data_IF_755654175981
#
_entry.id   IF_755654175981
#
_cell.length_a   1.000
_cell.length_b   1.000
_cell.length_c   1.000
_cell.angle_alpha   90.00
_cell.angle_beta   90.00
_cell.angle_gamma   90.00
#
_symmetry.space_group_name_H-M   'P 1'
#
loop_
_entity.id
_entity.type
_entity.pdbx_description
1 polymer ?
#
# COMPACT_ATOMS: atom_id res chain seq x y z
N UNK A 1 3.03 3.30 -22.20
CA UNK A 1 1.83 3.33 -20.89
C UNK A 1 1.35 1.51 -20.63
N UNK A 2 0.87 0.74 -21.43
CA UNK A 2 0.60 -0.23 -21.25
C UNK A 2 1.02 -1.49 -20.40
N UNK A 3 2.40 -1.28 -21.27
CA UNK A 3 4.00 -2.10 -20.87
C UNK A 3 4.30 -1.85 -19.57
N UNK A 4 4.07 -0.84 -19.24
CA UNK A 4 4.67 0.19 -17.78
C UNK A 4 3.22 0.07 -16.79
N UNK A 5 2.51 -1.01 -16.68
CA UNK A 5 1.15 -1.54 -16.12
C UNK A 5 0.20 -0.21 -15.45
N UNK A 6 0.56 1.18 -16.38
CA UNK A 6 0.07 1.94 -16.29
C UNK A 6 -1.50 2.12 -15.86
N UNK A 7 -2.09 1.12 -16.21
CA UNK A 7 -3.31 0.95 -17.00
C UNK A 7 -4.35 -0.02 -15.75
N UNK A 8 -3.56 -1.20 -15.02
CA UNK A 8 -3.81 -2.37 -13.97
C UNK A 8 -4.65 -1.66 -12.89
N UNK A 9 -6.17 -1.37 -12.97
CA UNK A 9 -6.69 -1.19 -11.36
C UNK A 9 -6.92 0.24 -11.45
N UNK A 10 -7.64 0.86 -12.86
CA UNK A 10 -7.07 2.29 -12.69
C UNK A 10 -8.32 2.80 -14.10
N UNK A 11 -9.19 4.10 -13.34
CA UNK A 11 -9.89 4.19 -14.24
C UNK A 11 -9.54 4.84 -15.71
N UNK A 12 -9.94 3.96 -17.05
CA UNK A 12 -9.37 4.25 -18.51
C UNK A 12 -9.24 5.52 -18.93
N UNK A 13 -10.17 6.44 -18.77
CA UNK A 13 -11.11 7.92 -19.16
C UNK A 13 -9.35 8.70 -18.89
N UNK A 14 -8.55 8.74 -17.73
CA UNK A 14 -7.79 9.52 -17.11
C UNK A 14 -6.13 9.01 -18.08
N UNK A 15 -6.12 8.06 -18.39
CA UNK A 15 -5.25 7.21 -19.02
C UNK A 15 -5.09 7.35 -20.78
N UNK A 16 -6.84 7.33 -21.04
CA UNK A 16 -7.66 8.06 -22.79
C UNK A 16 -6.84 9.16 -22.61
N UNK A 17 -7.27 10.19 -21.87
CA UNK A 17 -7.11 11.95 -21.37
C UNK A 17 -5.49 12.00 -21.98
N UNK A 18 -5.04 11.13 -20.89
CA UNK A 18 -3.43 11.58 -20.46
C UNK A 18 -2.64 11.00 -22.04
N UNK A 19 -2.78 10.14 -22.91
CA UNK A 19 -2.37 9.98 -24.12
C UNK A 19 -3.24 10.77 -25.16
N UNK A 20 -3.89 11.04 -25.13
CA UNK A 20 -4.98 12.17 -26.40
C UNK A 20 -3.97 13.15 -26.14
N UNK A 21 -3.73 13.97 -24.70
CA UNK A 21 -3.08 15.16 -24.43
C UNK A 21 -1.12 15.24 -25.28
N UNK A 22 -0.78 13.85 -24.70
CA UNK A 22 0.51 13.31 -25.28
C UNK A 22 0.69 13.65 -26.90
N UNK A 23 -0.66 13.07 -27.47
CA UNK A 23 -0.35 12.56 -29.23
C UNK A 23 -0.50 13.96 -29.42
N UNK A 24 -1.37 15.25 -29.18
CA UNK A 24 -1.68 16.07 -29.47
C UNK A 24 -0.40 17.33 -29.81
N UNK A 25 0.19 16.97 -28.51
CA UNK A 25 1.63 17.81 -28.23
C UNK A 25 3.13 17.04 -29.59
N UNK A 26 2.68 15.89 -29.38
CA UNK A 26 3.31 15.16 -30.57
C UNK A 26 3.02 15.66 -31.94
N UNK A 27 2.35 15.78 -32.26
CA UNK A 27 1.76 16.06 -33.38
C UNK A 27 0.89 17.74 -33.69
N UNK A 28 2.32 18.64 -32.81
CA UNK A 28 1.76 20.26 -32.69
C UNK A 28 0.67 20.42 -32.28
N UNK A 29 0.02 19.99 -31.78
CA UNK A 29 -1.38 20.26 -31.85
C UNK A 29 -1.74 21.02 -30.59
N UNK A 30 -2.11 22.56 -30.41
CA UNK A 30 -1.89 23.36 -28.79
C UNK A 30 -3.73 23.10 -28.09
N UNK A 31 -3.75 22.02 -27.99
CA UNK A 31 -5.01 21.96 -27.01
C UNK A 31 -4.76 21.82 -25.47
N UNK A 32 -5.42 22.34 -24.99
CA UNK A 32 -5.00 22.64 -22.95
C UNK A 32 -5.49 21.36 -22.74
N UNK A 33 -4.91 21.49 -21.32
CA UNK A 33 -5.69 20.20 -20.62
C UNK A 33 -7.21 20.75 -20.15
N UNK A 34 -7.88 21.65 -19.94
CA UNK A 34 -9.42 21.79 -19.84
C UNK A 34 -9.90 21.66 -21.26
N UNK A 35 -9.46 21.09 -22.07
CA UNK A 35 -10.24 20.47 -23.55
C UNK A 35 -10.30 19.23 -23.69
N UNK A 36 -8.98 18.39 -23.34
CA UNK A 36 -9.09 17.08 -22.80
C UNK A 36 -9.57 16.81 -21.88
N UNK A 37 -10.13 17.39 -20.85
CA UNK A 37 -10.82 17.08 -19.79
C UNK A 37 -12.06 17.12 -19.94
N UNK A 38 -12.65 18.06 -20.46
CA UNK A 38 -13.80 18.11 -21.30
C UNK A 38 -14.92 17.12 -22.01
N UNK A 39 -13.86 16.53 -23.21
CA UNK A 39 -13.82 15.12 -23.71
C UNK A 39 -13.92 13.90 -22.98
N UNK A 40 -12.47 13.81 -22.20
CA UNK A 40 -12.92 12.52 -21.47
C UNK A 40 -13.33 12.26 -19.71
N UNK A 41 -14.01 13.90 -19.27
CA UNK A 41 -15.21 13.88 -18.52
C UNK A 41 -13.76 12.95 -17.17
N UNK A 42 -12.64 13.75 -16.62
CA UNK A 42 -12.20 13.37 -15.58
C UNK A 42 -11.98 14.56 -14.90
N UNK A 43 -11.12 14.95 -13.43
CA UNK A 43 -10.95 16.40 -13.02
C UNK A 43 -9.34 16.39 -13.72
N UNK A 44 -8.88 17.46 -13.92
CA UNK A 44 -7.62 18.07 -14.30
C UNK A 44 -6.52 17.56 -13.55
N UNK A 45 -6.85 17.56 -12.17
CA UNK A 45 -6.04 16.55 -11.11
C UNK A 45 -5.28 15.47 -11.30
N UNK A 46 -6.46 14.33 -11.96
CA UNK A 46 -6.34 12.87 -12.42
C UNK A 46 -5.87 13.23 -13.57
N UNK A 47 -5.65 14.38 -14.75
CA UNK A 47 -5.07 14.14 -15.78
C UNK A 47 -3.73 14.11 -15.39
N UNK A 48 -3.62 15.45 -14.91
CA UNK A 48 -2.37 16.35 -14.76
C UNK A 48 -1.38 14.72 -13.79
N UNK A 49 -2.00 13.84 -12.62
CA UNK A 49 -1.25 12.69 -12.14
C UNK A 49 -1.09 11.84 -13.07
N UNK A 50 -1.51 11.81 -14.12
CA UNK A 50 -1.84 10.57 -15.22
C UNK A 50 0.07 11.01 -16.00
N UNK A 51 -0.21 12.27 -16.31
CA UNK A 51 1.48 12.68 -16.96
C UNK A 51 2.19 12.60 -16.42
N UNK A 52 2.11 13.16 -15.06
CA UNK A 52 3.56 13.04 -14.16
C UNK A 52 4.01 11.57 -14.14
N UNK A 53 3.37 10.34 -13.89
CA UNK A 53 3.22 9.02 -13.83
C UNK A 53 3.69 8.40 -15.23
N UNK A 54 3.49 8.87 -16.35
CA UNK A 54 3.83 8.88 -17.64
C UNK A 54 5.66 9.42 -17.60
N UNK A 55 5.65 10.99 -17.25
CA UNK A 55 7.09 11.31 -16.91
C UNK A 55 8.49 10.04 -16.25
N UNK A 56 7.81 10.00 -15.78
CA UNK A 56 8.48 8.74 -14.46
C UNK A 56 8.82 7.66 -15.06
N UNK A 57 8.17 7.02 -16.31
CA UNK A 57 8.46 6.13 -17.28
C UNK A 57 9.82 6.58 -18.24
N UNK A 58 10.34 4.78 -18.48
CA UNK A 58 11.69 5.37 -19.42
C UNK A 58 10.98 5.77 -20.82
N UNK A 59 10.02 5.72 -21.84
CA UNK A 59 9.42 6.28 -22.74
C UNK A 59 8.87 7.64 -22.13
N UNK A 60 8.44 7.99 -21.43
CA UNK A 60 8.36 9.94 -21.59
C UNK A 60 9.66 10.25 -21.35
N UNK A 61 11.07 10.07 -21.19
CA UNK A 61 12.42 10.26 -21.12
C UNK A 61 12.94 10.44 -22.71
N UNK A 62 12.63 9.88 -23.64
CA UNK A 62 12.71 10.04 -24.68
C UNK A 62 12.14 11.23 -25.70
N UNK A 63 13.77 11.14 -26.21
CA UNK A 63 12.94 12.34 -27.65
C UNK A 63 11.85 12.07 -28.53
N UNK A 64 11.01 12.96 -28.99
CA UNK A 64 9.82 13.00 -29.69
C UNK A 64 9.87 12.20 -31.03
N UNK A 65 11.06 12.04 -31.67
CA UNK A 65 11.51 11.46 -32.51
C UNK A 65 11.89 9.81 -32.51
N UNK A 66 12.40 9.65 -31.31
CA UNK A 66 13.09 8.13 -30.93
C UNK A 66 11.60 7.88 -30.75
N UNK A 67 10.67 8.43 -29.79
CA UNK A 67 9.64 7.94 -29.19
C UNK A 67 8.47 7.53 -30.76
N UNK A 68 8.54 8.58 -31.57
CA UNK A 68 7.81 7.97 -32.70
C UNK A 68 8.85 6.70 -33.65
N UNK A 69 9.80 6.41 -33.41
CA UNK A 69 10.39 5.68 -34.14
C UNK A 69 10.19 4.29 -33.47
N UNK A 70 10.43 4.00 -31.68
CA UNK A 70 10.22 3.05 -31.08
C UNK A 70 8.35 2.44 -31.43
N UNK A 71 7.27 3.71 -31.55
CA UNK A 71 6.57 3.20 -31.95
C UNK A 71 6.00 2.33 -33.36
N UNK A 72 6.87 3.09 -34.14
CA UNK A 72 6.71 2.20 -35.75
C UNK A 72 7.90 0.96 -35.40
N UNK A 73 8.75 0.74 -34.88
CA UNK A 73 9.47 -0.83 -34.74
C UNK A 73 8.49 -1.55 -33.86
N UNK A 74 7.74 -1.07 -32.87
CA UNK A 74 6.74 -2.09 -32.53
C UNK A 74 5.45 -2.09 -33.34
N UNK A 75 5.12 -1.46 -34.63
CA UNK A 75 3.88 -1.91 -35.54
C UNK A 75 4.75 -2.88 -36.58
N UNK A 76 6.49 -2.61 -36.43
CA UNK A 76 6.73 -3.85 -37.29
C UNK A 76 7.10 -5.07 -36.57
N UNK A 77 7.27 -6.25 -36.76
CA UNK A 77 7.13 -7.50 -35.96
C UNK A 77 8.58 -7.55 -35.47
N UNK A 78 8.96 -7.32 -34.30
CA UNK A 78 9.73 -7.09 -33.39
C UNK A 78 10.65 -8.59 -33.55
N UNK A 79 11.80 -8.14 -33.69
CA UNK A 79 12.81 -8.90 -34.66
C UNK A 79 14.25 -9.73 -33.68
N UNK A 80 13.56 -10.80 -33.40
CA UNK A 80 14.55 -11.55 -32.57
C UNK A 80 14.87 -10.65 -31.28
N UNK A 81 15.19 -12.17 -29.90
CA UNK A 81 15.17 -13.68 -29.88
C UNK A 81 14.72 -14.27 -28.31
N UNK A 82 14.16 -14.91 -28.27
CA UNK A 82 14.42 -15.84 -27.19
C UNK A 82 14.65 -17.58 -27.36
N UNK A 83 15.80 -18.21 -27.34
CA UNK A 83 15.66 -19.60 -26.36
C UNK A 83 15.09 -21.00 -27.39
N UNK A 84 14.90 -21.50 -28.61
CA UNK A 84 14.81 -22.32 -28.77
C UNK A 84 15.06 -23.66 -28.41
N UNK A 85 13.82 -24.05 -27.42
CA UNK A 85 13.97 -25.14 -26.36
C UNK A 85 13.29 -25.67 -27.51
N UNK A 86 12.50 -26.62 -28.08
CA UNK A 86 11.41 -27.67 -28.61
C UNK A 86 10.82 -28.04 -27.75
N UNK A 87 9.68 -27.23 -27.87
CA UNK A 87 8.61 -27.16 -27.18
C UNK A 87 6.93 -27.56 -28.15
N UNK A 88 6.09 -27.50 -28.06
CA UNK A 88 4.83 -27.65 -27.93
C UNK A 88 4.08 -26.54 -28.07
N UNK A 89 3.56 -26.04 -28.53
CA UNK A 89 2.67 -24.76 -28.22
C UNK A 89 1.37 -25.33 -27.59
N UNK A 90 0.89 -24.62 -26.82
CA UNK A 90 -0.20 -24.61 -26.18
C UNK A 90 -1.33 -23.51 -26.68
N UNK A 91 -0.99 -22.91 -27.73
CA UNK A 91 -2.17 -21.70 -28.66
C UNK A 91 -2.46 -22.75 -29.47
N UNK A 92 -4.06 -22.35 -29.65
CA UNK A 92 -4.73 -22.28 -31.35
C UNK A 92 -3.65 -23.05 -32.26
N UNK A 93 -2.67 -22.95 -32.71
CA UNK A 93 -1.95 -22.94 -33.75
C UNK A 93 -1.21 -24.78 -33.38
N UNK A 94 -1.61 -25.41 -32.39
CA UNK A 94 -1.15 -26.66 -31.95
C UNK A 94 -1.45 -27.61 -33.13
N UNK A 95 -0.44 -28.48 -33.39
CA UNK A 95 -0.50 -29.49 -34.31
C UNK A 95 -0.41 -28.31 -36.11
N UNK A 96 -0.55 -27.07 -36.35
CA UNK A 96 -0.14 -26.65 -37.38
C UNK A 96 1.08 -26.34 -37.82
N UNK A 97 2.12 -27.19 -38.01
CA UNK A 97 3.74 -27.03 -37.79
C UNK A 97 3.78 -25.88 -37.87
N UNK A 98 3.92 -25.37 -36.30
CA UNK A 98 4.07 -23.62 -35.45
C UNK A 98 4.98 -23.86 -34.40
N UNK A 99 5.95 -23.58 -34.96
CA UNK A 99 7.07 -23.49 -34.06
C UNK A 99 6.89 -22.65 -32.96
N UNK A 100 7.38 -23.38 -31.28
CA UNK A 100 7.37 -22.88 -29.80
C UNK A 100 8.61 -21.19 -30.29
N UNK A 101 7.69 -19.97 -29.76
CA UNK A 101 8.63 -18.67 -29.89
C UNK A 101 9.10 -18.46 -28.47
N UNK A 102 7.91 -18.37 -27.17
CA UNK A 102 7.93 -18.02 -25.69
C UNK A 102 6.25 -18.61 -25.22
N UNK A 103 6.69 -19.14 -23.90
CA UNK A 103 5.82 -18.66 -23.02
C UNK A 103 4.44 -19.71 -23.17
N UNK A 104 4.72 -21.14 -24.23
CA UNK A 104 4.34 -21.78 -24.62
C UNK A 104 3.17 -21.17 -26.28
N UNK A 105 3.73 -20.30 -26.22
CA UNK A 105 2.79 -19.49 -27.60
C UNK A 105 4.26 -19.92 -28.91
N UNK A 106 3.25 -19.85 -30.11
CA UNK A 106 4.36 -19.27 -31.39
C UNK A 106 4.24 -17.92 -31.56
N UNK A 107 5.02 -17.12 -32.44
CA UNK A 107 5.36 -16.14 -32.61
C UNK A 107 4.68 -15.04 -32.97
N UNK A 108 3.14 -15.99 -34.04
CA UNK A 108 1.81 -15.14 -34.03
C UNK A 108 1.21 -14.32 -33.03
N UNK A 109 1.06 -15.59 -31.78
CA UNK A 109 0.04 -15.71 -30.96
C UNK A 109 0.81 -14.45 -29.41
N UNK A 110 2.54 -14.52 -29.84
CA UNK A 110 3.28 -13.65 -28.78
C UNK A 110 3.11 -12.48 -29.41
N UNK A 111 3.13 -12.06 -30.76
CA UNK A 111 3.25 -11.14 -30.89
C UNK A 111 1.79 -10.20 -30.50
N UNK A 112 0.40 -10.91 -31.07
CA UNK A 112 -0.76 -10.54 -30.76
C UNK A 112 -1.11 -10.49 -29.22
N UNK A 113 -0.48 -11.47 -28.16
CA UNK A 113 -0.52 -11.07 -26.28
C UNK A 113 0.62 -9.68 -26.27
N UNK A 114 1.49 -9.63 -26.81
CA UNK A 114 2.26 -8.29 -26.66
C UNK A 114 1.26 -7.54 -27.02
N UNK A 115 1.35 -7.09 -28.20
CA UNK A 115 0.08 -6.08 -28.41
C UNK A 115 -0.95 -5.58 -28.42
N UNK A 116 -1.83 -6.84 -27.62
CA UNK A 116 -2.97 -6.65 -26.76
C UNK A 116 -2.82 -6.50 -25.26
N UNK A 117 -2.01 -6.66 -24.42
CA UNK A 117 -1.44 -6.59 -23.03
C UNK A 117 -0.51 -5.86 -22.44
N UNK A 118 -0.03 -5.27 -23.50
CA UNK A 118 1.39 -4.77 -23.21
C UNK A 118 2.69 -5.44 -23.26
N UNK A 119 3.07 -6.69 -22.63
CA UNK A 119 3.54 -7.87 -23.10
C UNK A 119 4.51 -8.18 -21.66
N UNK A 120 5.40 -8.80 -21.10
CA UNK A 120 5.67 -9.58 -20.17
C UNK A 120 7.55 -8.60 -19.91
N UNK A 121 7.76 -7.52 -20.43
CA UNK A 121 9.19 -7.39 -20.21
C UNK A 121 9.51 -6.38 -20.37
N UNK A 122 10.28 -5.48 -19.49
CA UNK A 122 10.08 -3.78 -19.72
C UNK A 122 8.99 -2.92 -19.08
N UNK A 123 9.60 -1.69 -18.63
CA UNK A 123 7.83 -1.07 -18.15
C UNK A 123 8.16 -0.81 -16.47
N UNK A 124 7.82 -0.03 -15.52
CA UNK A 124 7.38 -0.20 -14.38
C UNK A 124 6.67 -0.79 -13.80
N UNK A 125 6.40 -1.33 -12.20
CA UNK A 125 5.76 -1.83 -11.53
C UNK A 125 4.79 -1.17 -11.65
N UNK A 126 3.05 -1.16 -11.50
CA UNK A 126 1.85 -0.83 -11.15
C UNK A 126 2.18 0.29 -9.81
N UNK A 127 1.82 1.51 -9.72
CA UNK A 127 1.95 1.60 -8.60
C UNK A 127 0.83 1.92 -7.72
N UNK A 128 0.23 0.99 -7.29
CA UNK A 128 -0.21 0.08 -6.45
C UNK A 128 0.86 -0.55 -5.88
N UNK A 129 1.61 -2.04 -6.38
CA UNK A 129 2.36 -2.33 -5.83
C UNK A 129 3.50 -1.84 -5.66
N UNK A 130 4.14 -0.70 -6.13
CA UNK A 130 5.12 0.32 -5.79
C UNK A 130 4.96 0.67 -4.21
N UNK A 131 3.31 0.97 -3.80
CA UNK A 131 3.03 1.36 -2.61
C UNK A 131 3.32 0.60 -1.65
N UNK A 132 3.07 -0.78 -2.04
CA UNK A 132 2.50 -1.96 -1.10
C UNK A 132 3.74 -2.35 -0.87
N UNK A 133 4.77 -2.30 -1.44
CA UNK A 133 6.36 -2.63 -1.10
C UNK A 133 6.93 -1.84 -0.55
N UNK A 134 7.00 -0.07 -0.91
CA UNK A 134 7.38 0.73 0.22
C UNK A 134 6.66 0.96 1.04
N UNK A 135 5.71 0.20 1.60
CA UNK A 135 4.94 -0.03 2.63
C UNK A 135 5.35 -1.06 3.81
N UNK A 136 6.49 -1.94 2.72
CA UNK A 136 6.76 -3.50 3.17
C UNK A 136 7.92 -2.92 3.84
N UNK A 137 9.01 -2.20 2.61
CA UNK A 137 10.27 -1.57 3.01
C UNK A 137 10.12 -0.69 4.64
N UNK A 138 9.16 0.16 4.82
CA UNK A 138 9.64 1.13 5.53
C UNK A 138 9.00 0.16 6.82
N UNK A 139 8.14 -0.85 7.21
CA UNK A 139 7.81 -1.36 7.85
C UNK A 139 8.85 -2.21 8.57
N UNK A 140 9.65 -2.81 7.37
CA UNK A 140 10.73 -3.44 7.76
C UNK A 140 12.11 -2.97 8.33
N UNK A 141 12.08 -1.67 7.89
CA UNK A 141 13.49 -0.73 8.46
C UNK A 141 12.87 -0.44 9.74
N UNK A 142 11.60 -0.27 10.02
CA UNK A 142 11.01 0.23 11.42
C UNK A 142 11.49 -1.06 12.52
N UNK A 143 11.17 -2.67 11.95
CA UNK A 143 11.54 -3.50 12.66
C UNK A 143 12.94 -3.54 12.97
N UNK A 144 13.65 -3.48 12.00
CA UNK A 144 15.24 -3.25 11.79
C UNK A 144 15.75 -1.93 13.24
N UNK A 145 15.43 -0.92 12.56
CA UNK A 145 15.55 0.59 13.90
C UNK A 145 15.09 0.02 15.14
N UNK A 146 14.46 -0.77 15.25
CA UNK A 146 13.84 -1.01 16.78
C UNK A 146 14.18 -2.92 17.36
N UNK A 147 15.20 -3.13 16.40
CA UNK A 147 15.76 -4.37 16.98
C UNK A 147 17.59 -3.62 17.29
N UNK A 148 18.15 -3.08 16.36
CA UNK A 148 19.06 -2.29 16.82
C UNK A 148 18.96 -1.53 18.29
N UNK A 149 17.94 -0.26 18.15
CA UNK A 149 17.35 0.24 19.30
C UNK A 149 17.44 -0.53 20.62
N UNK A 150 16.79 -2.09 20.67
CA UNK A 150 17.15 -2.72 22.33
C UNK A 150 18.36 -3.69 22.22
N UNK A 151 19.36 -3.91 20.77
CA UNK A 151 20.45 -3.63 21.02
C UNK A 151 21.67 -3.22 21.86
N UNK A 152 21.49 -1.91 21.42
CA UNK A 152 22.30 -0.75 22.07
C UNK A 152 21.58 -0.59 23.50
N UNK A 153 20.70 -0.81 23.59
CA UNK A 153 20.08 -0.72 25.06
C UNK A 153 20.80 -2.05 26.13
N UNK A 154 20.95 -2.97 24.90
CA UNK A 154 22.00 -4.43 25.97
C UNK A 154 23.24 -4.37 26.03
N UNK A 155 24.04 -3.70 24.85
CA UNK A 155 25.56 -3.11 25.08
C UNK A 155 25.83 -1.98 26.38
N UNK A 156 24.22 -0.66 26.71
CA UNK A 156 24.91 -0.23 27.58
C UNK A 156 24.63 -0.84 28.76
N UNK A 157 23.88 -1.91 28.89
CA UNK A 157 24.15 -2.67 30.23
C UNK A 157 25.17 -3.87 30.43
N UNK A 158 25.99 -3.72 29.89
CA UNK A 158 27.20 -5.12 29.41
C UNK A 158 28.67 -4.44 29.69
N UNK A 159 28.57 -2.88 29.81
CA UNK A 159 29.88 -2.08 30.29
C UNK A 159 29.66 -2.21 31.71
N UNK A 160 29.07 -1.96 32.48
CA UNK A 160 29.00 -2.13 33.64
C UNK A 160 29.32 -2.96 34.96
N UNK A 161 29.97 -4.23 34.44
CA UNK A 161 30.45 -5.06 35.24
C UNK A 161 31.58 -6.17 34.87
N UNK A 162 32.13 -5.33 35.03
CA UNK A 162 33.34 -6.30 35.71
C UNK A 162 34.48 -5.55 36.69
N UNK A 163 33.84 -6.51 37.96
CA UNK A 163 34.57 -6.73 38.90
C UNK A 163 34.44 -7.70 39.69
N UNK A 164 35.31 -8.60 40.64
CA UNK A 164 35.39 -9.87 41.19
C UNK A 164 34.94 -11.50 40.04
N UNK A 165 35.76 -11.75 39.25
CA UNK A 165 36.53 -12.77 40.60
C UNK A 165 35.80 -14.52 39.99
N UNK A 166 36.70 -15.12 39.21
CA UNK A 166 36.84 -16.38 40.16
C UNK A 166 36.18 -17.56 39.66
N UNK A 167 36.22 -18.93 38.77
CA UNK A 167 36.28 -20.03 38.95
C UNK A 167 35.07 -21.19 38.92
N UNK A 168 34.47 -21.64 37.75
CA UNK A 168 34.91 -22.89 37.12
C UNK A 168 33.55 -24.10 37.24
N UNK A 169 33.53 -25.12 36.26
CA UNK A 169 33.10 -25.95 35.85
C UNK A 169 32.15 -26.96 36.46
N UNK A 170 31.94 -27.93 35.25
CA UNK A 170 30.55 -29.12 35.03
C UNK A 170 29.30 -29.60 35.13
N UNK A 171 28.64 -29.96 34.19
CA UNK A 171 27.43 -30.70 33.82
C UNK A 171 27.16 -32.09 34.55
N UNK A 172 26.45 -32.70 34.42
CA UNK A 172 25.20 -32.58 33.98
C UNK A 172 23.82 -33.46 34.51
N UNK A 173 22.79 -33.72 33.75
CA UNK A 173 21.66 -34.52 34.16
C UNK A 173 20.11 -34.99 34.82
N UNK A 174 19.66 -34.26 34.21
CA UNK A 174 18.30 -36.05 33.68
C UNK A 174 17.06 -36.11 35.09
N UNK A 175 16.16 -36.36 34.50
CA UNK A 175 14.63 -36.75 34.99
C UNK A 175 13.32 -36.05 34.55
N UNK A 176 12.32 -36.17 34.27
CA UNK A 176 11.39 -37.18 34.23
C UNK A 176 10.26 -36.98 36.07
N UNK A 177 9.58 -37.08 36.01
CA UNK A 177 8.50 -38.23 34.93
C UNK A 177 6.68 -37.31 34.99
N UNK A 178 5.59 -37.67 34.58
CA UNK A 178 4.73 -38.45 34.44
C UNK A 178 3.26 -38.14 35.38
N UNK A 179 2.11 -38.31 35.09
CA UNK A 179 0.77 -38.57 34.04
C UNK A 179 -0.35 -38.25 33.73
N UNK A 180 -1.42 -38.47 33.11
CA UNK A 180 -2.34 -38.62 32.84
C UNK A 180 -3.63 -38.01 33.71
N UNK A 181 -4.47 -37.79 33.32
CA UNK A 181 -5.86 -38.58 32.49
C UNK A 181 -6.84 -37.92 32.23
N UNK A 182 -7.60 -38.71 31.13
CA UNK A 182 -9.32 -38.24 30.74
C UNK A 182 -9.90 -36.49 30.96
N UNK A 183 -10.63 -36.02 30.11
CA UNK A 183 -11.30 -36.09 28.63
C UNK A 183 -12.99 -36.48 29.22
N UNK A 184 -13.84 -36.21 28.85
CA UNK A 184 -15.09 -35.94 27.09
C UNK A 184 -16.12 -35.43 27.10
N UNK A 185 -16.26 -34.98 25.95
CA UNK A 185 -17.89 -34.64 25.25
C UNK A 185 -18.37 -33.52 26.20
N UNK A 186 -19.28 -32.84 25.33
CA UNK A 186 -19.80 -33.12 23.54
C UNK A 186 -20.63 -31.71 23.37
N UNK A 187 -21.49 -31.64 22.07
CA UNK A 187 -22.58 -30.50 21.64
C UNK A 187 -23.34 -29.52 22.15
N UNK A 188 -24.00 -28.73 21.34
CA UNK A 188 -23.89 -28.61 19.99
C UNK A 188 -24.54 -26.93 19.60
N UNK A 189 -25.78 -26.54 18.40
CA UNK A 189 -26.29 -25.46 18.08
C UNK A 189 -27.31 -24.85 19.03
N UNK A 190 -28.86 -24.12 18.70
CA UNK A 190 -28.36 -22.73 17.43
C UNK A 190 -28.23 -21.34 17.98
N UNK A 191 -28.38 -19.89 17.22
CA UNK A 191 -29.00 -19.56 15.89
C UNK A 191 -30.22 -19.34 16.33
N UNK A 192 -30.51 -17.92 15.22
CA UNK A 192 -31.66 -16.89 15.21
C UNK A 192 -32.65 -16.22 16.10
N UNK A 193 -33.60 -15.04 16.32
CA UNK A 193 -33.34 -14.24 15.26
C UNK A 193 -34.58 -13.66 15.54
N UNK A 194 -35.32 -12.58 14.49
CA UNK A 194 -36.64 -11.66 14.33
C UNK A 194 -36.85 -10.51 15.52
N UNK A 195 -37.31 -9.59 15.17
CA UNK A 195 -38.01 -8.67 14.09
C UNK A 195 -39.61 -8.49 13.99
N UNK A 196 -39.43 -6.52 14.37
CA UNK A 196 -40.91 -6.43 14.10
C UNK A 196 -40.97 -4.73 14.36
N UNK A 197 -41.87 -3.46 13.75
CA UNK A 197 -42.11 -3.38 12.50
C UNK A 197 -43.13 -1.84 12.96
N UNK A 198 -42.46 -0.84 12.18
CA UNK A 198 -43.07 0.28 11.43
C UNK A 198 -44.45 1.06 11.65
N UNK A 199 -44.88 2.27 11.44
CA UNK A 199 -43.96 2.81 10.56
C UNK A 199 -44.02 4.69 10.38
N UNK A 200 -43.99 5.46 9.44
CA UNK A 200 -44.22 6.80 9.22
C UNK A 200 -43.18 7.91 9.77
N UNK A 201 -42.88 8.85 8.32
CA UNK A 201 -42.81 10.04 8.38
C UNK A 201 -41.45 11.35 8.40
N UNK A 202 -40.66 10.62 7.66
CA UNK A 202 -39.08 10.99 7.84
C UNK A 202 -38.47 11.31 6.62
N UNK A 203 -37.78 11.79 6.06
CA UNK A 203 -36.53 11.75 5.03
C UNK A 203 -35.30 11.38 5.80
N UNK A 204 -35.35 10.10 6.40
CA UNK A 204 -34.02 9.29 7.02
C UNK A 204 -33.15 8.73 6.29
N UNK A 205 -31.52 9.09 6.73
CA UNK A 205 -30.62 8.07 6.23
C UNK A 205 -30.42 6.48 6.29
N UNK A 206 -31.87 6.13 6.17
CA UNK A 206 -32.02 4.69 5.84
C UNK A 206 -32.35 3.60 5.01
N UNK A 207 -31.38 3.85 3.61
CA UNK A 207 -31.30 2.70 2.73
C UNK A 207 -30.53 1.67 3.96
N UNK A 208 -31.55 0.30 3.93
CA UNK A 208 -30.88 -1.21 4.07
C UNK A 208 -29.73 -1.41 2.75
N UNK A 209 -28.59 -0.73 2.89
CA UNK A 209 -27.57 -1.06 1.99
C UNK A 209 -27.25 -2.43 2.31
N UNK A 210 -27.47 -3.43 2.08
CA UNK A 210 -27.09 -4.90 2.03
C UNK A 210 -25.49 -4.59 1.71
N UNK A 211 -24.35 -4.62 2.50
CA UNK A 211 -22.96 -4.39 2.19
C UNK A 211 -22.22 -5.63 1.29
N UNK A 212 -22.53 -6.60 0.66
CA UNK A 212 -23.02 -7.23 -0.79
C UNK A 212 -23.57 -6.78 -1.82
N UNK A 213 -24.47 -6.06 -1.55
CA UNK A 213 -24.89 -5.20 -3.14
C UNK A 213 -24.38 -4.30 -3.80
N UNK A 214 -23.68 -4.79 -4.47
CA UNK A 214 -22.68 -3.09 -5.43
C UNK A 214 -22.79 -3.15 -6.34
N UNK A 215 -24.45 -2.97 -6.29
CA UNK A 215 -25.70 -2.45 -7.05
C UNK A 215 -25.54 -0.92 -7.62
N UNK A 216 -24.40 -0.19 -6.80
CA UNK A 216 -24.14 1.48 -6.94
C UNK A 216 -23.09 1.37 -7.80
N UNK A 217 -22.49 0.10 -8.38
CA UNK A 217 -21.23 0.44 -9.90
C UNK A 217 -21.85 -0.13 -11.06
N UNK A 218 -21.60 0.23 -12.05
CA UNK A 218 -21.69 0.37 -13.45
C UNK A 218 -21.37 -0.92 -14.40
N UNK A 219 -22.19 -1.99 -14.29
CA UNK A 219 -21.42 -2.72 -14.92
C UNK A 219 -20.65 -2.75 -16.30
N UNK A 220 -21.42 -1.40 -17.23
CA UNK A 220 -20.27 -0.63 -18.38
C UNK A 220 -18.99 0.08 -17.53
N UNK A 221 -19.04 0.33 -16.85
CA UNK A 221 -17.32 0.80 -15.93
C UNK A 221 -16.70 -0.27 -15.80
N UNK A 222 -17.11 -1.73 -14.92
CA UNK A 222 -16.44 -2.64 -14.41
C UNK A 222 -15.97 -3.31 -15.48
N UNK A 223 -16.71 -3.62 -16.46
CA UNK A 223 -16.10 -4.40 -17.76
C UNK A 223 -15.42 -3.90 -18.69
N UNK A 224 -14.67 -2.21 -18.50
CA UNK A 224 -13.63 -1.64 -19.35
C UNK A 224 -11.75 -2.23 -18.29
N UNK A 225 -11.99 -2.68 -17.01
CA UNK A 225 -11.33 -3.44 -16.09
C UNK A 225 -10.98 -4.48 -16.64
N UNK A 226 -11.40 -5.29 -17.43
CA UNK A 226 -11.49 -6.70 -17.40
C UNK A 226 -10.73 -6.93 -18.70
N UNK A 227 -10.40 -8.21 -18.53
CA UNK A 227 -9.54 -8.34 -19.63
C UNK A 227 -10.21 -9.45 -21.10
N UNK A 228 -10.46 -8.81 -22.45
CA UNK A 228 -10.83 -10.31 -23.49
C UNK A 228 -10.20 -10.44 -23.51
N UNK A 229 -11.81 -11.53 -23.55
CA UNK A 229 -11.41 -13.11 -24.29
C UNK A 229 -9.81 -13.53 -24.53
N UNK A 230 -9.19 -13.00 -25.40
CA UNK A 230 -8.15 -13.15 -26.36
C UNK A 230 -7.02 -12.67 -25.58
N UNK A 231 -6.93 -12.02 -24.75
CA UNK A 231 -6.10 -11.50 -23.82
C UNK A 231 -6.03 -12.65 -22.98
N UNK A 232 -7.47 -12.73 -22.34
CA UNK A 232 -7.07 -13.91 -21.07
C UNK A 232 -7.04 -15.38 -21.68
N UNK A 233 -7.26 -15.90 -22.53
CA UNK A 233 -6.62 -17.03 -23.12
C UNK A 233 -5.10 -17.11 -23.05
N UNK A 234 -4.32 -16.21 -23.51
CA UNK A 234 -2.80 -15.71 -23.75
C UNK A 234 -2.22 -15.75 -22.29
N UNK A 235 -2.95 -14.27 -21.31
CA UNK A 235 -2.41 -15.01 -20.07
C UNK A 235 -2.61 -16.55 -19.47
N UNK A 236 -3.75 -16.75 -19.77
CA UNK A 236 -3.49 -18.05 -18.63
C UNK A 236 -2.29 -18.98 -19.54
N UNK A 237 -2.41 -19.11 -20.63
CA UNK A 237 -1.39 -19.89 -21.58
C UNK A 237 0.05 -20.04 -20.97
N UNK A 238 0.44 -18.34 -20.50
CA UNK A 238 1.67 -17.90 -20.41
C UNK A 238 1.92 -18.11 -18.84
N UNK A 239 0.81 -18.05 -18.24
CA UNK A 239 0.55 -18.60 -16.46
C UNK A 239 0.97 -19.73 -16.07
N UNK A 240 0.65 -20.44 -16.74
CA UNK A 240 0.26 -21.91 -16.71
C UNK A 240 2.08 -22.79 -17.60
N UNK A 241 2.45 -21.93 -18.32
CA UNK A 241 3.98 -22.70 -18.98
C UNK A 241 4.49 -21.55 -17.70
N UNK A 242 4.64 -20.66 -17.16
CA UNK A 242 5.90 -20.43 -16.43
C UNK A 242 5.53 -20.86 -14.99
N UNK A 243 4.42 -20.97 -14.45
CA UNK A 243 4.11 -22.03 -12.97
C UNK A 243 3.92 -23.41 -13.49
N UNK A 244 4.20 -23.85 -13.94
CA UNK A 244 4.50 -25.77 -14.25
C UNK A 244 5.27 -26.47 -13.60
N UNK A 245 6.26 -25.60 -13.21
CA UNK A 245 6.72 -26.33 -11.70
C UNK A 245 6.22 -26.52 -10.54
N UNK A 246 5.64 -25.53 -10.12
CA UNK A 246 4.90 -25.43 -9.11
C UNK A 246 3.34 -25.75 -9.10
N UNK A 247 2.70 -26.24 -10.49
CA UNK A 247 1.48 -26.99 -10.63
C UNK A 247 1.66 -28.40 -10.64
N UNK A 248 2.92 -29.04 -11.11
CA UNK A 248 3.49 -30.09 -10.82
C UNK A 248 3.82 -30.82 -9.10
N UNK A 249 4.58 -29.39 -8.30
CA UNK A 249 5.22 -29.80 -7.20
C UNK A 249 3.55 -30.16 -6.82
N UNK A 250 2.30 -29.11 -6.59
CA UNK A 250 1.12 -29.27 -6.09
C UNK A 250 0.36 -30.39 -6.15
N UNK A 251 0.84 -31.10 -7.40
CA UNK A 251 -0.24 -32.06 -8.09
C UNK A 251 0.52 -33.11 -7.64
N UNK A 252 1.93 -33.23 -7.53
CA UNK A 252 2.29 -34.47 -6.48
C UNK A 252 2.17 -34.24 -5.33
N UNK A 253 1.92 -33.34 -4.27
CA UNK A 253 2.08 -33.16 -3.53
C UNK A 253 0.38 -33.57 -3.38
N UNK A 254 -0.61 -33.28 -3.94
CA UNK A 254 -1.66 -33.87 -3.59
C UNK A 254 -2.09 -35.13 -4.07
N UNK A 255 -0.93 -35.79 -4.61
CA UNK A 255 -1.15 -37.09 -5.19
C UNK A 255 -0.93 -37.97 -3.98
N UNK A 256 0.48 -37.45 -3.62
CA UNK A 256 0.72 -38.39 -1.63
C UNK A 256 -0.10 -38.07 -1.25
N UNK A 257 -0.55 -36.94 -1.00
CA UNK A 257 -1.72 -37.00 0.41
C UNK A 257 -3.17 -38.01 0.24
N UNK A 258 -3.33 -38.30 -1.00
CA UNK A 258 -4.20 -39.04 -1.29
C UNK A 258 -3.88 -40.35 -1.53
N UNK A 259 -2.28 -40.31 -1.49
CA UNK A 259 -1.96 -41.91 -1.64
C UNK A 259 -2.07 -42.99 -0.21
N UNK A 260 -1.69 -41.45 1.03
CA UNK A 260 -1.76 -42.00 2.06
C UNK A 260 -2.81 -42.01 2.83
N UNK A 261 -3.81 -41.37 2.14
CA UNK A 261 -5.06 -41.30 3.16
C UNK A 261 -6.00 -42.57 2.01
N UNK A 262 -5.90 -43.25 0.94
CA UNK A 262 -6.11 -44.47 0.35
C UNK A 262 -5.74 -45.39 1.14
N UNK A 263 -4.12 -45.47 1.70
CA UNK A 263 -3.59 -46.54 2.06
C UNK A 263 -4.02 -46.80 3.44
N UNK A 264 -5.22 -46.01 3.91
CA UNK A 264 -5.96 -45.80 5.31
C UNK A 264 -4.88 -45.21 6.77
N UNK A 265 -3.78 -45.02 5.93
CA UNK A 265 -2.44 -43.93 6.75
C UNK A 265 -3.43 -42.93 7.40
N UNK A 266 -4.36 -42.72 8.06
CA UNK A 266 -4.56 -41.70 8.97
C UNK A 266 -3.29 -41.12 9.71
N UNK A 267 -2.99 -40.44 8.59
CA UNK A 267 -1.59 -39.21 9.52
C UNK A 267 -2.48 -38.82 10.39
N UNK A 268 -1.68 -39.04 11.88
CA UNK A 268 -1.48 -38.21 12.95
C UNK A 268 -0.82 -37.14 12.64
N UNK A 269 -1.00 -36.48 11.45
CA UNK A 269 -0.98 -34.85 11.38
C UNK A 269 -1.40 -34.13 12.59
N UNK A 270 -0.04 -33.88 13.67
CA UNK A 270 -0.26 -33.73 14.69
C UNK A 270 -1.42 -31.98 14.91
N UNK A 271 -2.71 -33.00 14.89
CA UNK A 271 -3.92 -31.79 15.00
C UNK A 271 -3.42 -31.23 16.14
N UNK A 272 -2.94 -29.42 16.15
CA UNK A 272 -2.55 -28.78 16.83
C UNK A 272 -3.55 -28.50 18.09
N UNK A 273 -4.23 -29.44 18.88
CA UNK A 273 -4.90 -29.56 19.63
C UNK A 273 -5.14 -27.66 20.13
N UNK A 274 -5.93 -26.91 19.98
CA UNK A 274 -5.79 -25.65 20.51
C UNK A 274 -6.98 -26.22 21.91
N UNK A 275 -5.88 -26.12 22.83
CA UNK A 275 -6.34 -26.40 24.65
C UNK A 275 -7.19 -25.12 24.65
N UNK A 276 -8.14 -25.28 24.58
CA UNK A 276 -9.29 -24.04 25.04
C UNK A 276 -8.67 -24.55 26.75
N UNK A 277 -8.77 -23.18 26.93
CA UNK A 277 -8.67 -23.16 28.62
C UNK A 277 -9.51 -23.50 29.17
N UNK A 278 -10.00 -24.18 29.72
CA UNK A 278 -11.20 -24.40 30.70
C UNK A 278 -10.75 -23.82 32.12
N UNK A 279 -9.34 -23.77 32.63
CA UNK A 279 -9.46 -22.97 33.39
C UNK A 279 -9.93 -21.66 33.61
N UNK A 280 -10.37 -20.75 32.80
CA UNK A 280 -11.22 -19.48 32.59
C UNK A 280 -12.23 -19.16 33.38
N UNK A 281 -12.77 -20.67 33.76
CA UNK A 281 -14.43 -20.11 34.86
C UNK A 281 -14.05 -19.78 36.43
N UNK A 282 -13.39 -19.51 36.82
CA UNK A 282 -12.89 -19.65 38.43
C UNK A 282 -11.63 -18.33 38.87
N UNK A 283 -11.38 -17.52 37.64
CA UNK A 283 -10.67 -16.07 38.06
C UNK A 283 -11.32 -14.86 37.64
N UNK A 284 -11.40 -14.25 38.66
CA UNK A 284 -11.50 -13.00 38.30
C UNK A 284 -10.88 -12.05 37.34
N UNK A 285 -11.65 -11.04 36.30
CA UNK A 285 -10.98 -10.21 35.31
C UNK A 285 -9.95 -9.66 36.46
N UNK A 286 -8.45 -9.56 36.12
CA UNK A 286 -7.91 -8.90 36.48
C UNK A 286 -7.70 -7.31 35.57
N UNK A 287 -7.88 -6.14 36.88
CA UNK A 287 -8.19 -4.80 37.17
C UNK A 287 -7.13 -4.10 36.37
N UNK A 288 -5.65 -4.91 36.11
CA UNK A 288 -4.59 -3.69 35.64
C UNK A 288 -4.21 -4.61 34.78
N UNK A 289 -3.26 -3.94 33.84
CA UNK A 289 -2.84 -4.57 32.45
C UNK A 289 -1.28 -5.19 33.22
N UNK A 290 -0.76 -4.63 34.03
CA UNK A 290 -0.08 -5.05 34.94
C UNK A 290 0.22 -6.40 35.60
N UNK A 291 -0.81 -6.82 36.17
CA UNK A 291 -1.68 -7.73 36.71
C UNK A 291 -1.90 -9.08 36.20
N UNK A 292 -2.18 -8.25 34.55
CA UNK A 292 -3.14 -9.06 33.48
C UNK A 292 -1.80 -9.99 32.99
N UNK A 293 -0.62 -9.48 32.66
CA UNK A 293 0.81 -9.81 32.40
C UNK A 293 1.42 -10.67 33.37
N UNK A 294 1.48 -9.86 34.78
CA UNK A 294 2.12 -11.17 35.99
C UNK A 294 1.64 -12.33 35.99
N UNK A 295 -0.24 -12.32 35.89
CA UNK A 295 -0.65 -13.70 35.97
C UNK A 295 -0.72 -14.80 34.67
N UNK A 296 -0.32 -13.78 33.62
CA UNK A 296 0.04 -14.75 32.33
C UNK A 296 1.90 -15.63 32.99
N UNK A 297 2.12 -14.58 33.27
CA UNK A 297 3.78 -14.84 33.35
C UNK A 297 3.89 -15.90 34.14
N UNK A 298 2.75 -16.24 35.28
CA UNK A 298 2.40 -16.69 36.21
C UNK A 298 2.17 -18.40 35.97
N UNK A 299 1.40 -18.61 34.93
CA UNK A 299 0.75 -19.30 34.07
C UNK A 299 1.40 -19.40 33.66
N UNK A 300 2.26 -19.29 32.70
CA UNK A 300 3.72 -19.55 31.97
C UNK A 300 5.16 -19.90 32.59
N UNK A 301 4.70 -20.71 33.93
CA UNK A 301 5.96 -20.56 35.14
C UNK A 301 7.22 -19.54 35.24
N UNK A 302 7.06 -18.31 34.53
CA UNK A 302 7.99 -17.52 34.75
C UNK A 302 7.99 -16.50 35.92
N UNK A 303 6.68 -16.17 36.51
CA UNK A 303 6.56 -15.29 37.48
C UNK A 303 7.03 -16.30 38.68
N UNK A 304 8.08 -17.06 38.92
CA UNK A 304 9.11 -17.09 40.05
C UNK A 304 10.55 -16.86 39.83
N UNK A 305 10.85 -15.83 38.40
CA UNK A 305 12.01 -15.31 37.68
C UNK A 305 11.50 -13.74 38.12
N UNK A 306 10.38 -13.44 37.53
CA UNK A 306 10.24 -12.07 37.73
C UNK A 306 9.01 -11.46 38.69
N UNK A 307 9.36 -10.95 39.78
CA UNK A 307 8.59 -10.21 40.89
C UNK A 307 6.96 -8.83 40.23
N UNK A 308 6.12 -9.37 40.64
CA UNK A 308 5.05 -8.82 40.60
C UNK A 308 5.05 -6.93 40.67
N UNK A 309 5.77 -6.46 41.26
CA UNK A 309 6.49 -5.14 41.58
C UNK A 309 7.01 -4.81 40.24
N UNK A 310 8.37 -6.09 39.48
CA UNK A 310 9.28 -5.43 38.66
C UNK A 310 8.19 -4.86 37.24
N UNK A 311 7.17 -5.67 37.28
CA UNK A 311 6.16 -5.80 36.11
C UNK A 311 5.27 -4.63 36.49
N UNK A 312 4.92 -3.79 37.96
CA UNK A 312 4.45 -3.17 37.95
C UNK A 312 5.46 -1.78 37.57
N UNK A 313 6.58 -1.75 37.80
CA UNK A 313 7.24 -0.23 37.37
C UNK A 313 7.51 -0.54 36.33
N UNK A 314 7.03 -1.32 35.28
CA UNK A 314 7.43 -1.64 33.62
C UNK A 314 6.60 -1.01 33.28
N UNK A 315 4.97 -0.78 34.04
CA UNK A 315 4.13 -0.34 33.22
C UNK A 315 4.15 0.98 33.60
N UNK A 316 4.45 1.41 34.98
CA UNK A 316 4.58 2.85 35.84
C UNK A 316 5.27 3.51 34.62
N UNK A 317 6.86 2.89 34.07
CA UNK A 317 7.66 3.79 33.59
C UNK A 317 7.04 4.15 31.80
N UNK A 318 6.40 2.66 31.04
CA UNK A 318 5.79 2.84 30.19
C UNK A 318 4.65 4.11 29.97
N UNK A 319 4.01 5.08 30.99
CA UNK A 319 2.98 5.38 31.59
C UNK A 319 3.77 6.66 31.28
N UNK A 320 4.86 6.87 32.27
CA UNK A 320 5.24 8.19 32.41
C UNK A 320 5.96 9.04 31.42
N UNK A 321 6.93 7.49 30.70
CA UNK A 321 7.20 8.02 29.29
C UNK A 321 6.34 8.33 28.47
N UNK A 322 5.03 7.86 28.32
CA UNK A 322 4.15 8.51 27.54
C UNK A 322 3.48 9.44 27.96
N UNK A 323 3.50 10.06 28.86
CA UNK A 323 2.97 11.08 29.79
C UNK A 323 4.13 12.26 29.08
N UNK A 324 5.44 12.06 29.14
CA UNK A 324 6.81 12.94 28.65
C UNK A 324 6.84 13.17 27.15
N UNK A 325 6.59 12.47 26.46
CA UNK A 325 6.28 12.34 25.21
C UNK A 325 5.19 13.69 24.48
N UNK A 326 4.19 13.31 25.31
CA UNK A 326 2.62 13.84 24.98
C UNK A 326 2.92 15.17 25.29
N UNK A 327 3.52 15.72 26.57
CA UNK A 327 4.00 16.94 27.29
C UNK A 327 5.23 17.89 26.27
N UNK A 328 6.24 17.10 25.97
CA UNK A 328 7.30 17.29 24.66
C UNK A 328 6.40 17.57 23.28
N UNK A 329 5.53 16.77 22.78
CA UNK A 329 4.60 17.41 21.97
C UNK A 329 3.93 18.41 21.90
N UNK A 330 3.34 18.80 23.18
CA UNK A 330 2.32 19.73 23.00
C UNK A 330 2.94 20.67 23.04
N UNK A 331 4.48 21.37 24.10
CA UNK A 331 5.34 22.27 24.28
C UNK A 331 6.16 22.85 22.37
N UNK A 332 6.36 21.89 22.30
CA UNK A 332 6.61 21.57 20.34
C UNK A 332 5.35 22.31 19.21
N UNK A 333 4.02 21.87 19.40
CA UNK A 333 3.20 22.01 19.11
C UNK A 333 2.52 23.61 19.40
N UNK A 334 2.98 24.06 20.57
CA UNK A 334 2.58 25.50 21.42
C UNK A 334 3.71 26.22 20.95
N UNK A 335 4.79 25.86 20.93
CA UNK A 335 5.82 26.68 20.41
C UNK A 335 5.70 27.12 18.98
N UNK A 336 5.82 26.16 17.77
CA UNK A 336 5.33 26.42 16.19
C UNK A 336 4.11 26.99 16.30
N UNK A 337 2.97 27.40 17.09
CA UNK A 337 1.70 27.93 17.05
C UNK A 337 2.10 29.53 17.24
N UNK A 338 2.90 29.86 18.42
CA UNK A 338 3.66 31.04 18.72
C UNK A 338 4.55 31.80 17.27
N UNK A 339 5.44 30.69 16.84
CA UNK A 339 6.17 31.51 16.01
C UNK A 339 5.37 31.55 14.87
N UNK A 340 4.68 30.87 14.32
CA UNK A 340 2.92 30.69 13.22
C UNK A 340 2.55 32.04 13.10
N UNK A 341 2.08 32.57 14.39
CA UNK A 341 1.50 33.61 15.20
C UNK A 341 2.15 35.26 15.18
N UNK A 342 3.75 34.73 15.30
CA UNK A 342 4.78 35.90 15.21
C UNK A 342 4.69 36.27 13.75
N UNK A 343 5.01 35.28 12.89
CA UNK A 343 5.00 35.46 11.47
C UNK A 343 4.02 36.03 11.02
N UNK A 344 2.82 35.59 11.34
CA UNK A 344 1.52 36.24 10.47
C UNK A 344 1.19 37.75 11.14
N UNK A 345 1.96 38.27 12.39
CA UNK A 345 1.21 39.58 12.75
C UNK A 345 2.57 40.36 12.00
N UNK A 346 3.69 39.83 12.44
CA UNK A 346 4.62 40.81 10.97
C UNK A 346 4.39 40.95 10.12
N UNK A 347 3.96 39.97 8.88
CA UNK A 347 3.68 40.10 7.65
C UNK A 347 2.24 40.99 7.85
N UNK A 348 1.43 40.97 8.74
CA UNK A 348 -0.27 42.04 8.80
C UNK A 348 0.44 43.61 9.00
N UNK A 349 1.73 43.93 10.33
CA UNK A 349 2.05 45.05 10.33
C UNK A 349 3.07 45.88 9.09
N UNK A 350 3.80 44.84 8.43
CA UNK A 350 4.20 45.43 7.15
C UNK A 350 3.74 45.56 6.00
N UNK A 351 2.37 44.68 5.62
CA UNK A 351 1.72 44.99 4.57
C UNK A 351 0.73 46.52 5.00
N UNK A 352 0.29 46.55 6.10
CA UNK A 352 -0.53 47.74 6.90
C UNK A 352 0.54 49.24 6.58
N UNK A 353 1.93 49.00 6.81
CA UNK A 353 3.13 50.05 6.58
C UNK A 353 2.49 50.56 5.06
N UNK A 354 2.76 49.29 4.40
CA UNK A 354 3.38 49.14 3.02
C UNK A 354 1.54 50.12 2.66
N UNK A 355 0.46 49.85 2.79
CA UNK A 355 -0.39 50.67 2.36
C UNK A 355 -0.43 52.05 2.93
N UNK A 356 -0.08 52.37 3.85
CA UNK A 356 -0.21 53.51 4.78
C UNK A 356 0.92 54.56 3.89
N UNK A 357 1.90 53.65 3.22
CA UNK A 357 2.89 55.18 3.16
C UNK A 357 2.75 55.23 1.18
N UNK A 358 2.07 53.91 0.29
CA UNK A 358 1.21 54.15 -0.58
C UNK A 358 0.17 55.47 -0.61
N UNK A 359 -0.64 55.28 0.62
CA UNK A 359 -1.95 56.14 0.20
C UNK A 359 -1.30 57.93 0.43
N UNK A 360 0.11 58.22 1.46
CA UNK A 360 0.70 59.12 1.61
C UNK A 360 1.35 59.67 0.10
N UNK A 361 1.69 58.90 -0.42
CA UNK A 361 2.60 59.18 -1.90
C UNK A 361 1.75 59.40 -2.90
N UNK A 362 0.52 59.09 -2.81
CA UNK A 362 -1.04 59.17 -3.71
C UNK A 362 -1.37 61.06 -3.77
N UNK A 363 -1.44 60.82 -1.85
CA UNK A 363 -1.83 62.50 -1.17
C UNK A 363 -0.64 63.62 -1.72
N UNK A 364 0.59 62.99 -1.57
CA UNK A 364 1.13 63.94 -1.62
C UNK A 364 1.56 64.28 -3.24
N UNK A 365 1.69 63.37 -4.55
CA UNK A 365 0.79 63.56 -5.76
C UNK A 365 0.43 64.34 -6.65
N UNK A 366 -0.85 64.12 -5.56
CA UNK A 366 -2.24 64.70 -6.14
C UNK A 366 -2.22 66.51 -5.38
N UNK A 367 -1.80 66.70 -4.12
CA UNK A 367 -1.07 68.04 -3.88
C UNK A 367 -0.30 68.83 -4.58
N UNK A 368 0.62 67.92 -4.95
CA UNK A 368 2.34 68.61 -6.13
C UNK A 368 0.88 68.82 -7.70
N UNK A 369 0.08 68.37 -7.91
CA UNK A 369 -0.71 68.64 -9.31
C UNK A 369 -1.56 69.52 -9.03
N UNK A 370 -2.14 69.66 -8.30
CA UNK A 370 -2.90 70.64 -7.64
C UNK A 370 -2.34 72.35 -7.26
N UNK A 371 -1.17 72.40 -6.93
CA UNK A 371 -0.31 73.43 -6.64
C UNK A 371 0.83 73.74 -8.06
N UNK A 372 0.82 73.06 -8.77
CA UNK A 372 1.16 72.99 -10.42
C UNK A 372 -0.20 73.85 -11.02
N UNK A 373 -1.30 73.16 -11.09
CA UNK A 373 -2.33 74.07 -11.45
C UNK A 373 -2.99 75.07 -11.20
N UNK A 374 -2.24 75.74 -9.45
CA UNK A 374 -2.82 76.75 -9.05
C UNK A 374 -1.81 77.92 -9.34
N UNK A 375 -0.89 77.17 -10.39
CA UNK A 375 0.71 78.29 -10.33
C UNK A 375 0.03 78.96 -12.04
N UNK A 376 -0.43 77.62 -12.69
CA UNK A 376 -0.48 77.61 -14.28
C UNK A 376 -1.64 78.66 -14.44
N UNK A 377 -2.81 78.92 -13.13
CA UNK A 377 -3.17 79.83 -13.59
C UNK A 377 -3.17 81.76 -13.36
N UNK A 378 -1.99 81.39 -12.43
CA UNK A 378 -1.68 83.06 -11.98
C UNK A 378 -1.01 83.31 -13.02
N UNK A 379 -0.36 83.02 -14.25
CA UNK A 379 0.45 83.28 -15.10
C UNK A 379 -0.24 83.76 -16.60
N UNK A 380 -1.46 83.22 -15.94
CA UNK A 380 -2.65 83.81 -17.18
C UNK A 380 -3.91 84.71 -17.16
N UNK A 381 -3.16 85.64 -16.34
CA UNK A 381 -4.23 86.75 -15.98
C UNK A 381 -3.61 87.90 -15.89
#
# INVERSE_FOLDING_TARGET
MKQDWMQTGRKPSGLCGAALYIATLSHGYNYTKADIVSVVHVCEATLTKRLIEFENTDAGSLMIEEFLATADEYNQEPVQKCSLKPGEVLCKHKGKSSEHFAHGLCKKCYNKFTKLSGGLEGGCDPPAFQRAEKLRLEVAKRAEDAAAAKEAVLEESLCDTQNSDVENTITPSKGMSRDKSSEVASEEHTNDSILSKDPEGGENWEGDADPESLSDIDDVEVDWYLHNEEETQYKKIIWEEMNKEYLEEQAAKEALAAELTARGVVEEGKKKKRRRNEDTKSSKPSETPAEATYNMLKRKGLGSKVSEGAVGELYKLKMTMAAHIRNKRWISTHSMGRTVLMVKHSIMVTTAMMVMTTMVQEATMALMILISSSSICRTAC
#
